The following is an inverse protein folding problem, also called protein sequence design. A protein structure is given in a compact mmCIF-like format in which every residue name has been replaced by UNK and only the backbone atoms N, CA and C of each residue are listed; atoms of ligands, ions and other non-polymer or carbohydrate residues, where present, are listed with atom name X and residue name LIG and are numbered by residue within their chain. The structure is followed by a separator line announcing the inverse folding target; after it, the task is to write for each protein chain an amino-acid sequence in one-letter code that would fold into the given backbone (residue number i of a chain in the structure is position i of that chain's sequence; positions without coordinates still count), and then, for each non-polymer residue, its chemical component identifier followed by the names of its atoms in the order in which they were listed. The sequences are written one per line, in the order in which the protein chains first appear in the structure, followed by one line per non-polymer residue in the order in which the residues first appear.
data_IF_200754114329
#
_entry.id   IF_200754114329
#
_cell.length_a   1.000
_cell.length_b   1.000
_cell.length_c   1.000
_cell.angle_alpha   90.00
_cell.angle_beta   90.00
_cell.angle_gamma   90.00
#
_symmetry.space_group_name_H-M   'P 1'
#
loop_
_entity.id
_entity.type
_entity.pdbx_description
1 polymer ?
#
# COMPACT_ATOMS: atom_id res chain seq x y z
N UNK A 1 -29.05 13.97 12.77
CA UNK A 1 -27.56 14.67 12.12
C UNK A 1 -27.07 14.33 11.52
N UNK A 2 -27.92 15.42 10.06
CA UNK A 2 -27.24 14.97 8.51
C UNK A 2 -25.46 15.72 8.30
N UNK A 3 -25.33 16.41 9.04
CA UNK A 3 -24.27 17.23 8.25
C UNK A 3 -22.91 16.41 8.63
N UNK A 4 -22.86 15.42 9.61
CA UNK A 4 -21.37 14.59 10.20
C UNK A 4 -21.23 13.76 8.82
N UNK A 5 -22.57 13.38 8.43
CA UNK A 5 -22.60 12.34 7.46
C UNK A 5 -22.24 13.14 5.59
N UNK A 6 -22.76 14.25 5.61
CA UNK A 6 -22.43 14.35 4.44
C UNK A 6 -20.22 14.66 4.28
N UNK A 7 -20.17 15.28 5.60
CA UNK A 7 -18.44 15.23 5.85
C UNK A 7 -17.94 13.81 5.41
N UNK A 8 -18.21 12.81 5.94
CA UNK A 8 -17.54 11.95 5.96
C UNK A 8 -17.96 11.47 4.42
N UNK A 9 -18.88 11.55 4.13
CA UNK A 9 -19.08 11.39 2.72
C UNK A 9 -18.05 11.84 1.46
N UNK A 10 -17.86 13.08 1.85
CA UNK A 10 -16.64 13.86 0.69
C UNK A 10 -15.43 13.32 1.24
N UNK A 11 -15.03 13.55 2.21
CA UNK A 11 -13.13 12.81 3.19
C UNK A 11 -13.10 11.12 2.39
N UNK A 12 -14.30 10.73 2.25
CA UNK A 12 -14.11 9.46 1.92
C UNK A 12 -13.48 9.54 0.35
N UNK A 13 -14.22 9.81 -0.36
CA UNK A 13 -13.62 9.99 -1.63
C UNK A 13 -12.22 10.35 -2.14
N UNK A 14 -12.03 11.70 -0.92
CA UNK A 14 -11.28 12.48 -1.12
C UNK A 14 -9.73 11.52 -0.60
N UNK A 15 -9.94 10.77 0.55
CA UNK A 15 -8.97 9.76 1.17
C UNK A 15 -8.83 8.59 0.37
N UNK A 16 -9.27 8.34 -0.88
CA UNK A 16 -9.08 6.79 -1.24
C UNK A 16 -7.58 6.11 -1.53
N UNK A 17 -6.58 7.16 -1.95
CA UNK A 17 -4.82 6.76 -1.94
C UNK A 17 -4.47 6.42 -0.33
N UNK A 18 -5.49 6.65 0.75
CA UNK A 18 -4.74 6.78 1.94
C UNK A 18 -5.12 5.22 2.33
N UNK A 19 -6.21 5.06 1.76
CA UNK A 19 -6.57 3.22 1.85
C UNK A 19 -5.74 2.66 1.12
N UNK A 20 -5.12 2.54 0.13
CA UNK A 20 -4.38 1.88 -0.68
C UNK A 20 -2.95 2.10 0.05
N UNK A 21 -2.79 2.78 0.57
CA UNK A 21 -1.84 3.16 0.98
C UNK A 21 -1.41 2.24 2.57
N UNK A 22 -2.69 2.50 3.10
CA UNK A 22 -2.78 1.94 4.91
C UNK A 22 -2.53 0.19 4.53
N UNK A 23 -2.61 -0.44 3.32
CA UNK A 23 -2.22 -1.73 2.72
C UNK A 23 -0.72 -2.03 2.51
N UNK A 24 -0.04 -1.32 2.60
CA UNK A 24 1.35 -1.58 2.02
C UNK A 24 2.05 -2.54 2.80
N UNK A 25 2.35 -3.88 2.59
CA UNK A 25 3.51 -4.31 3.77
C UNK A 25 4.69 -4.03 3.18
N UNK A 26 5.18 -2.44 3.97
CA UNK A 26 6.37 -2.48 3.92
C UNK A 26 7.58 -3.24 4.39
N UNK A 27 7.39 -4.51 5.58
CA UNK A 27 8.64 -4.75 5.42
C UNK A 27 8.63 -5.96 4.56
N UNK A 28 7.69 -6.59 3.96
CA UNK A 28 8.00 -7.56 2.31
C UNK A 28 8.71 -6.81 1.39
N UNK A 29 7.96 -5.58 1.39
CA UNK A 29 8.52 -4.63 0.16
C UNK A 29 10.24 -4.11 -0.06
N UNK A 30 10.43 -3.68 1.67
CA UNK A 30 12.19 -3.80 2.21
C UNK A 30 13.05 -5.34 1.80
N UNK A 31 12.53 -6.30 2.06
CA UNK A 31 12.60 -7.73 1.47
C UNK A 31 12.55 -7.92 0.50
N UNK A 32 11.63 -7.79 -0.47
CA UNK A 32 11.88 -7.93 -1.90
C UNK A 32 13.35 -6.86 -2.55
N UNK A 33 12.74 -5.71 -2.13
CA UNK A 33 14.25 -5.07 -2.88
C UNK A 33 15.60 -5.47 -2.13
N UNK A 34 16.01 -5.84 -0.69
CA UNK A 34 17.06 -6.80 -0.67
C UNK A 34 17.60 -7.81 -1.16
N UNK A 35 16.51 -8.96 -2.02
CA UNK A 35 16.63 -9.93 -2.29
C UNK A 35 16.77 -9.54 -3.98
N UNK A 36 16.34 -8.74 -4.02
CA UNK A 36 16.30 -8.54 -5.60
C UNK A 36 18.02 -7.84 -5.97
N UNK A 37 18.24 -6.70 -5.22
CA UNK A 37 19.84 -6.58 -5.27
C UNK A 37 20.95 -7.72 -4.92
N UNK A 38 20.66 -8.30 -3.96
CA UNK A 38 21.36 -9.98 -3.73
C UNK A 38 21.48 -10.44 -5.31
N UNK A 39 20.38 -10.51 -5.90
CA UNK A 39 20.22 -11.74 -6.78
C UNK A 39 20.84 -11.09 -8.44
N UNK A 40 20.77 -9.36 -8.09
CA UNK A 40 21.53 -8.94 -9.18
C UNK A 40 22.75 -9.06 -9.22
N UNK A 41 23.07 -8.77 -8.09
CA UNK A 41 24.80 -8.70 -7.63
C UNK A 41 25.61 -10.09 -7.77
N UNK A 42 24.58 -10.91 -7.53
CA UNK A 42 25.25 -12.39 -7.92
C UNK A 42 25.55 -12.87 -9.43
N UNK A 43 24.34 -12.18 -10.00
CA UNK A 43 24.64 -12.63 -11.59
C UNK A 43 25.71 -11.30 -11.75
N UNK A 44 25.63 -10.75 -11.70
CA UNK A 44 26.63 -9.98 -12.05
C UNK A 44 28.00 -10.51 -11.83
N UNK A 45 28.29 -10.94 -11.09
CA UNK A 45 29.48 -12.21 -10.12
C UNK A 45 30.17 -12.78 -11.39
N UNK A 46 28.58 -13.31 -11.58
CA UNK A 46 28.88 -14.87 -12.56
C UNK A 46 28.81 -14.15 -14.08
N UNK A 47 28.61 -13.05 -14.34
CA UNK A 47 28.86 -12.36 -15.98
C UNK A 47 30.53 -12.56 -15.60
N UNK A 48 30.66 -11.80 -14.71
CA UNK A 48 32.13 -10.92 -14.87
C UNK A 48 32.99 -12.05 -15.00
N UNK A 49 32.87 -13.40 -14.30
CA UNK A 49 33.55 -14.40 -13.84
C UNK A 49 33.51 -15.59 -15.42
N UNK A 50 32.59 -15.19 -16.21
CA UNK A 50 32.69 -15.52 -17.37
C UNK A 50 32.85 -15.35 -18.54
N UNK A 51 33.62 -14.02 -18.45
CA UNK A 51 34.12 -13.14 -19.38
C UNK A 51 35.55 -12.88 -18.96
N UNK A 52 36.27 -14.03 -18.68
CA UNK A 52 37.64 -14.65 -18.80
C UNK A 52 38.32 -14.61 -20.02
N UNK A 53 39.29 -14.64 -19.76
CA UNK A 53 40.75 -13.83 -21.43
C UNK A 53 40.72 -14.07 -22.25
N UNK A 54 39.82 -14.88 -22.93
CA UNK A 54 39.55 -15.14 -24.11
C UNK A 54 38.14 -14.99 -25.01
N UNK A 55 37.18 -14.80 -24.11
CA UNK A 55 35.80 -15.10 -24.24
C UNK A 55 34.83 -13.75 -24.42
N UNK A 56 35.36 -12.48 -24.82
CA UNK A 56 34.60 -11.43 -25.00
C UNK A 56 33.57 -11.35 -26.14
N UNK A 57 33.70 -12.59 -27.01
CA UNK A 57 32.91 -13.13 -28.43
C UNK A 57 31.68 -13.79 -28.24
N UNK A 58 31.03 -14.27 -26.75
CA UNK A 58 29.91 -14.80 -26.63
C UNK A 58 28.38 -14.13 -26.64
N UNK A 59 27.49 -13.95 -27.53
CA UNK A 59 26.61 -12.91 -27.52
C UNK A 59 25.75 -13.16 -26.19
N UNK A 60 25.42 -14.14 -25.27
CA UNK A 60 24.99 -14.67 -24.11
C UNK A 60 25.73 -13.59 -22.94
N UNK A 61 26.98 -13.56 -23.18
CA UNK A 61 27.72 -12.34 -22.63
C UNK A 61 27.65 -11.11 -22.33
N UNK A 62 27.47 -10.80 -23.40
CA UNK A 62 27.03 -9.23 -24.05
C UNK A 62 25.72 -9.20 -23.20
N UNK A 63 24.57 -9.84 -23.79
CA UNK A 63 23.11 -9.41 -23.58
C UNK A 63 23.11 -9.67 -21.74
N UNK A 64 23.48 -10.35 -20.96
CA UNK A 64 23.91 -10.71 -20.02
C UNK A 64 24.17 -9.16 -18.86
N UNK A 65 25.30 -8.82 -19.61
CA UNK A 65 25.92 -7.53 -19.38
C UNK A 65 24.91 -6.38 -19.49
N UNK A 66 24.32 -5.99 -20.59
CA UNK A 66 23.23 -5.21 -20.47
C UNK A 66 22.11 -5.52 -19.53
N UNK A 67 21.48 -6.38 -19.33
CA UNK A 67 20.34 -6.94 -18.62
C UNK A 67 20.50 -6.58 -17.16
N UNK A 68 22.11 -7.01 -16.79
CA UNK A 68 22.41 -6.49 -15.26
C UNK A 68 22.58 -5.32 -14.93
N UNK A 69 22.67 -4.45 -15.92
CA UNK A 69 22.95 -2.95 -15.85
C UNK A 69 22.09 -1.94 -16.26
N UNK A 70 20.95 -2.43 -17.00
CA UNK A 70 19.46 -2.18 -16.85
C UNK A 70 18.50 -2.66 -15.21
N UNK A 71 19.05 -3.98 -14.96
CA UNK A 71 18.63 -4.09 -13.80
C UNK A 71 19.18 -3.52 -12.34
N UNK A 72 20.72 -2.85 -12.04
CA UNK A 72 21.04 -2.12 -11.19
C UNK A 72 20.59 -0.39 -11.43
N UNK A 73 19.69 -0.12 -13.06
CA UNK A 73 19.37 1.01 -12.84
C UNK A 73 18.16 1.13 -12.50
N UNK A 74 17.33 0.44 -12.61
CA UNK A 74 15.78 0.38 -12.43
C UNK A 74 15.39 0.15 -10.68
N UNK A 75 16.70 -1.03 -10.19
CA UNK A 75 16.41 -1.23 -8.69
C UNK A 75 17.15 0.37 -8.10
N UNK A 76 17.95 0.99 -8.44
CA UNK A 76 18.40 2.22 -8.25
C UNK A 76 17.09 3.56 -8.33
N UNK A 77 16.39 3.30 -9.37
CA UNK A 77 15.11 4.21 -9.40
C UNK A 77 14.43 3.98 -7.92
N UNK A 78 14.18 2.43 -7.85
CA UNK A 78 13.16 2.15 -6.81
C UNK A 78 13.47 2.66 -5.17
N UNK A 79 14.91 2.21 -5.19
CA UNK A 79 15.51 2.80 -4.18
C UNK A 79 15.94 4.19 -3.99
N UNK A 80 15.47 4.94 -4.83
CA UNK A 80 15.80 6.04 -4.43
C UNK A 80 14.33 6.76 -4.24
N UNK A 81 13.16 6.21 -4.85
CA UNK A 81 12.04 6.62 -4.74
C UNK A 81 11.91 6.48 -3.53
N UNK A 82 11.60 5.02 -2.95
CA UNK A 82 11.39 4.25 -1.83
C UNK A 82 11.85 5.68 -0.56
N UNK A 83 13.34 6.14 -0.80
CA UNK A 83 13.43 6.75 -0.19
C UNK A 83 12.52 8.09 0.12
N UNK A 84 12.68 8.56 -0.50
CA UNK A 84 11.79 9.79 -0.99
C UNK A 84 10.33 9.92 -0.55
N UNK A 85 9.98 9.06 -0.66
CA UNK A 85 8.29 8.35 0.14
C UNK A 85 8.59 8.29 1.69
N UNK A 86 9.86 7.42 2.20
CA UNK A 86 9.76 7.79 3.10
C UNK A 86 9.80 8.96 4.09
N UNK A 87 10.77 9.90 3.48
CA UNK A 87 11.26 11.33 3.73
C UNK A 87 9.69 11.85 4.03
N UNK A 88 8.95 11.82 2.80
CA UNK A 88 7.13 12.46 2.55
C UNK A 88 5.92 11.84 4.00
N UNK A 89 6.79 10.30 4.40
CA UNK A 89 5.58 9.72 5.44
C UNK A 89 5.99 10.40 6.38
N UNK A 90 7.44 10.40 6.78
CA UNK A 90 8.23 10.73 8.14
C UNK A 90 7.57 12.26 7.99
N UNK A 91 7.78 13.63 7.42
CA UNK A 91 7.11 14.90 7.08
C UNK A 91 5.43 14.71 7.88
N UNK A 92 4.98 13.87 7.33
CA UNK A 92 3.39 13.82 7.39
C UNK A 92 3.27 13.13 8.96
N UNK A 93 3.97 12.19 9.30
CA UNK A 93 3.70 12.06 10.52
C UNK A 93 3.98 13.09 11.53
N UNK A 94 5.16 13.67 11.67
CA UNK A 94 5.92 14.70 12.49
C UNK A 94 4.69 15.76 12.35
N UNK A 95 3.94 16.29 11.55
CA UNK A 95 2.88 17.34 11.50
C UNK A 95 1.80 16.13 12.22
N UNK A 96 1.00 15.17 11.76
CA UNK A 96 0.09 14.98 12.60
C UNK A 96 0.23 14.07 14.38
N UNK A 97 0.94 13.69 14.32
CA UNK A 97 1.18 12.83 15.35
C UNK A 97 2.07 13.75 16.42
N UNK A 98 2.79 15.01 15.95
CA UNK A 98 3.77 15.70 16.48
C UNK A 98 4.94 15.17 16.63
N UNK A 99 5.87 14.64 15.51
CA UNK A 99 6.83 13.52 16.18
C UNK A 99 6.92 12.63 16.86
N UNK A 100 5.76 12.19 17.30
CA UNK A 100 5.83 11.06 18.12
C UNK A 100 5.38 9.70 17.51
N UNK A 101 5.86 9.30 16.02
CA UNK A 101 5.41 8.60 15.26
C UNK A 101 5.97 7.58 15.75
N UNK A 102 4.65 6.03 16.29
CA UNK A 102 5.08 4.94 16.65
C UNK A 102 5.81 4.52 15.62
N UNK A 103 5.77 2.74 16.36
CA UNK A 103 7.38 1.88 15.63
C UNK A 103 6.76 1.48 14.08
N UNK A 104 5.34 1.77 13.77
CA UNK A 104 5.32 1.75 12.45
C UNK A 104 5.02 2.94 11.28
N UNK A 105 5.74 3.29 10.52
CA UNK A 105 5.68 4.66 9.76
C UNK A 105 4.36 4.86 8.93
N UNK A 106 3.63 3.63 9.09
CA UNK A 106 2.20 3.55 8.51
C UNK A 106 1.17 3.83 8.87
N UNK A 107 0.96 3.86 10.41
CA UNK A 107 0.16 4.32 11.63
C UNK A 107 -0.74 4.87 11.56
N UNK A 108 -0.45 5.99 10.61
CA UNK A 108 -1.80 7.10 10.37
C UNK A 108 -2.52 6.77 9.33
N UNK A 109 -1.70 6.30 8.27
CA UNK A 109 -2.35 5.67 7.25
C UNK A 109 -3.71 4.92 7.58
N UNK A 110 -2.97 3.62 8.71
CA UNK A 110 -4.10 2.70 8.90
C UNK A 110 -5.31 3.46 10.08
N UNK A 111 -5.22 4.58 10.81
CA UNK A 111 -5.95 5.25 11.66
C UNK A 111 -6.85 6.12 10.66
N UNK A 112 -6.36 6.71 9.98
CA UNK A 112 -7.16 7.20 8.61
C UNK A 112 -8.36 6.69 7.91
N UNK A 113 -7.89 5.39 7.40
CA UNK A 113 -8.33 4.25 6.95
C UNK A 113 -9.25 3.91 7.75
N UNK A 114 -8.87 3.44 8.99
CA UNK A 114 -10.69 3.01 9.98
C UNK A 114 -11.54 4.18 10.33
N UNK A 115 -11.04 5.28 10.69
CA UNK A 115 -11.99 6.55 10.62
C UNK A 115 -12.88 6.98 9.47
N UNK A 116 -12.43 6.37 8.15
CA UNK A 116 -13.06 6.42 6.99
C UNK A 116 -14.06 4.99 6.46
N UNK A 117 -14.05 4.03 7.43
CA UNK A 117 -14.71 2.65 7.21
C UNK A 117 -15.89 2.56 7.87
N UNK A 118 -15.53 3.64 8.89
CA UNK A 118 -17.01 3.12 9.96
C UNK A 118 -18.23 3.92 8.68
N UNK A 119 -18.78 2.72 8.69
CA UNK A 119 -20.13 3.03 8.01
C UNK A 119 -20.91 3.56 8.81
N UNK A 120 -21.95 4.96 8.70
CA UNK A 120 -22.82 4.75 9.51
C UNK A 120 -24.18 3.88 9.59
N UNK A 121 -24.62 3.43 10.98
CA UNK A 121 -25.38 1.99 10.71
C UNK A 121 -26.15 2.29 10.56
N UNK A 122 -26.64 1.13 9.53
CA UNK A 122 -27.43 1.09 8.50
C UNK A 122 -28.93 1.17 9.81
N UNK A 123 -29.97 2.76 9.28
CA UNK A 123 -31.32 2.37 9.68
C UNK A 123 -31.92 1.46 8.72
N UNK A 124 -31.97 0.64 9.43
CA UNK A 124 -33.02 -0.42 9.24
C UNK A 124 -34.49 0.17 9.66
N UNK A 125 -35.23 0.60 8.37
CA UNK A 125 -36.41 1.11 8.45
C UNK A 125 -36.96 -0.22 8.31
N UNK A 126 -37.46 -0.44 9.59
CA UNK A 126 -38.13 -1.78 10.49
C UNK A 126 -39.63 -1.79 9.53
N UNK A 127 -40.07 -2.14 8.09
CA UNK A 127 -40.92 -2.36 7.16
C UNK A 127 -42.04 -3.23 7.74
N UNK A 128 -42.29 -3.01 8.67
CA UNK A 128 -43.44 -3.56 9.25
C UNK A 128 -45.01 -2.90 9.42
N UNK A 129 -45.61 -2.88 8.29
CA UNK A 129 -46.95 -2.76 7.88
C UNK A 129 -47.01 -2.99 6.46
N UNK A 130 -47.09 -4.42 6.88
CA UNK A 130 -47.92 -5.36 5.89
C UNK A 130 -48.07 -6.68 6.06
N UNK A 131 -49.37 -6.93 6.62
CA UNK A 131 -50.18 -7.75 6.86
C UNK A 131 -51.33 -8.40 7.46
N UNK A 132 -52.44 -7.21 6.44
CA UNK A 132 -53.66 -7.35 7.30
C UNK A 132 -53.95 -8.72 6.79
N UNK A 133 -54.33 -9.18 8.00
CA UNK A 133 -55.29 -10.75 8.32
C UNK A 133 -55.63 -10.59 9.82
N UNK A 134 -56.06 -10.43 10.70
CA UNK A 134 -57.06 -11.29 11.24
C UNK A 134 -58.00 -9.83 12.66
N UNK A 135 -59.04 -9.95 12.10
CA UNK A 135 -60.20 -9.23 12.86
C UNK A 135 -60.92 -10.65 13.32
N UNK A 136 -61.12 -10.93 14.84
CA UNK A 136 -61.71 -11.52 15.75
C UNK A 136 -61.21 -11.60 16.74
N UNK A 137 -62.13 -11.47 17.21
CA UNK A 137 -62.42 -12.02 19.33
C UNK A 137 -61.69 -11.33 19.88
N UNK A 138 -61.80 -10.49 20.93
CA UNK A 138 -61.84 -10.40 22.32
C UNK A 138 -63.17 -9.23 23.22
N UNK A 139 -64.30 -10.03 22.65
CA UNK A 139 -65.20 -9.08 24.34
C UNK A 139 -65.85 -11.00 24.40
N UNK A 140 -65.35 -10.75 26.01
CA UNK A 140 -65.84 -12.11 26.55
C UNK A 140 -64.83 -12.33 27.86
#
# INVERSE_FOLDING_TARGET
MLGLQVLLGGIKDELSEVKKAAIIDHQNFIRMLYILNARVSEIREIVTKCCGENNERGGFVKEMKGFVEECEEELKVVKDEHLRIMELVKKTNEYYLGGGGGSNPFELFLIVRDLVHEEPPSLIMDDRTSSGHDFHLAFG
#
